data_IF_739968974897
#
_entry.id   IF_739968974897
#
_cell.length_a   1.000
_cell.length_b   1.000
_cell.length_c   1.000
_cell.angle_alpha   90.00
_cell.angle_beta   90.00
_cell.angle_gamma   90.00
#
_symmetry.space_group_name_H-M   'P 1'
#
loop_
_entity.id
_entity.type
_entity.pdbx_description
1 polymer ?
#
# COMPACT_ATOMS: atom_id res chain seq x y z
N UNK A 1 35.18 29.20 1.37
CA UNK A 1 35.67 29.55 0.41
C UNK A 1 35.31 28.76 -0.92
N UNK A 2 34.39 29.48 -1.61
CA UNK A 2 34.55 30.56 -2.23
C UNK A 2 35.33 30.10 -3.35
N UNK A 3 35.63 29.74 -4.14
CA UNK A 3 36.23 30.42 -5.56
C UNK A 3 35.24 30.42 -6.85
N UNK A 4 33.97 30.14 -7.33
CA UNK A 4 34.10 31.34 -8.71
C UNK A 4 34.17 30.85 -9.95
N UNK A 5 32.75 30.68 -10.23
CA UNK A 5 32.61 31.74 -11.33
C UNK A 5 33.32 30.98 -12.78
N UNK A 6 32.03 30.56 -14.06
CA UNK A 6 31.06 31.64 -14.90
C UNK A 6 32.54 31.69 -16.00
N UNK A 7 31.20 31.02 -17.28
CA UNK A 7 31.49 32.10 -18.39
C UNK A 7 32.56 31.02 -19.80
N UNK A 8 31.90 30.29 -20.27
CA UNK A 8 32.03 31.22 -22.22
C UNK A 8 31.42 30.31 -22.57
N UNK A 9 30.22 30.90 -23.27
CA UNK A 9 29.72 31.81 -24.36
C UNK A 9 30.56 31.12 -25.73
N UNK A 10 29.72 31.05 -26.57
CA UNK A 10 29.75 31.40 -28.21
C UNK A 10 28.47 30.78 -28.98
N UNK A 11 27.92 32.20 -29.55
CA UNK A 11 26.73 32.36 -30.36
C UNK A 11 27.56 31.87 -31.65
N UNK A 12 26.72 30.96 -32.58
CA UNK A 12 26.50 31.82 -33.99
C UNK A 12 24.80 31.54 -34.38
N UNK A 13 23.22 31.92 -34.68
CA UNK A 13 22.63 31.76 -35.59
C UNK A 13 22.31 30.41 -36.18
N UNK A 14 20.80 29.91 -36.42
CA UNK A 14 20.31 29.00 -37.68
C UNK A 14 19.23 29.27 -37.26
N UNK A 15 18.19 30.10 -37.83
CA UNK A 15 16.56 30.13 -37.84
C UNK A 15 15.96 29.04 -39.24
N UNK A 16 15.62 28.08 -38.68
CA UNK A 16 14.65 27.67 -39.70
C UNK A 16 13.58 26.38 -38.75
N UNK A 17 12.18 27.06 -38.83
CA UNK A 17 11.18 26.77 -38.44
C UNK A 17 11.31 24.93 -38.53
N UNK A 18 10.57 23.92 -37.20
CA UNK A 18 10.60 22.51 -37.58
C UNK A 18 9.07 23.18 -35.96
N UNK A 19 8.13 22.72 -36.75
CA UNK A 19 6.88 22.15 -35.98
C UNK A 19 7.34 21.53 -35.20
N UNK A 20 7.65 21.12 -33.60
CA UNK A 20 7.97 20.38 -32.55
C UNK A 20 6.21 19.42 -32.32
N UNK A 21 6.47 18.51 -32.74
CA UNK A 21 5.33 17.49 -32.19
C UNK A 21 6.06 16.98 -31.29
N UNK A 22 4.72 16.85 -30.01
CA UNK A 22 5.28 16.34 -28.73
C UNK A 22 5.39 15.03 -28.90
N UNK A 23 6.21 14.15 -27.71
CA UNK A 23 6.44 12.79 -28.23
C UNK A 23 5.07 11.97 -27.62
N UNK A 24 4.74 11.54 -28.29
CA UNK A 24 3.35 10.71 -27.73
C UNK A 24 3.91 9.77 -26.55
N UNK A 25 3.32 9.83 -25.36
CA UNK A 25 3.79 9.04 -24.22
C UNK A 25 3.23 8.00 -24.55
N UNK A 26 3.86 6.61 -24.93
CA UNK A 26 3.31 5.28 -25.20
C UNK A 26 2.88 5.31 -23.65
N UNK A 27 1.73 4.22 -23.39
CA UNK A 27 1.07 4.00 -22.20
C UNK A 27 1.93 2.90 -21.71
N UNK A 28 1.63 2.88 -20.24
CA UNK A 28 2.63 2.63 -19.44
C UNK A 28 2.18 0.52 -20.19
N UNK A 29 2.92 -0.52 -19.97
CA UNK A 29 2.22 -1.73 -20.19
C UNK A 29 1.68 -2.10 -18.96
N UNK A 30 0.43 -2.46 -19.68
CA UNK A 30 -0.33 -3.22 -17.87
C UNK A 30 0.32 -4.19 -17.55
N UNK A 31 -0.01 -4.68 -16.17
CA UNK A 31 0.83 -5.26 -15.34
C UNK A 31 0.17 -6.98 -15.93
N UNK A 32 1.06 -7.75 -15.47
CA UNK A 32 1.00 -9.37 -16.37
C UNK A 32 0.02 -9.46 -15.58
N UNK A 33 -0.86 -10.96 -16.60
CA UNK A 33 -1.95 -11.15 -16.19
C UNK A 33 -1.74 -12.56 -14.51
N UNK A 34 -2.60 -12.25 -13.64
CA UNK A 34 -2.59 -12.87 -12.26
C UNK A 34 -2.42 -14.46 -12.76
N UNK A 35 -1.37 -15.03 -11.90
CA UNK A 35 -1.09 -16.44 -11.91
C UNK A 35 -2.60 -16.82 -11.47
N UNK A 36 -2.73 -17.59 -12.50
CA UNK A 36 -3.44 -19.02 -11.96
C UNK A 36 -3.57 -19.42 -11.03
N UNK A 37 -4.92 -20.02 -10.03
CA UNK A 37 -5.13 -20.30 -8.65
C UNK A 37 -4.32 -21.18 -7.93
N UNK A 38 -3.34 -22.12 -9.14
CA UNK A 38 -2.87 -23.27 -8.73
C UNK A 38 -1.15 -22.66 -7.87
N UNK A 39 -0.95 -21.61 -7.97
CA UNK A 39 0.16 -21.27 -7.40
C UNK A 39 -0.14 -20.64 -5.93
N UNK A 40 -1.26 -20.00 -5.11
CA UNK A 40 -2.01 -19.26 -4.11
C UNK A 40 -1.07 -20.36 -3.11
N UNK A 41 -0.82 -19.20 -2.12
CA UNK A 41 -0.37 -19.49 -1.01
C UNK A 41 -1.46 -19.23 -0.02
N UNK A 42 -2.58 -18.48 0.13
CA UNK A 42 -3.92 -18.87 0.73
C UNK A 42 -4.50 -19.42 0.58
N UNK A 43 -5.33 -20.67 1.44
CA UNK A 43 -6.13 -21.49 0.28
C UNK A 43 -7.01 -21.83 0.65
N UNK A 44 -7.31 -21.57 2.02
CA UNK A 44 -8.91 -21.00 2.73
C UNK A 44 -9.26 -19.29 3.07
N UNK A 45 -10.41 -19.14 1.66
CA UNK A 45 -10.65 -17.69 1.62
C UNK A 45 -12.30 -17.82 2.62
N UNK A 46 -12.45 -18.29 3.29
CA UNK A 46 -13.60 -18.44 4.12
C UNK A 46 -13.29 -17.52 4.74
N UNK A 47 -14.66 -16.51 5.51
CA UNK A 47 -14.67 -15.31 6.33
C UNK A 47 -13.93 -15.68 7.59
N UNK A 48 -13.71 -14.93 8.29
CA UNK A 48 -12.89 -15.55 9.68
C UNK A 48 -11.42 -16.19 9.38
N UNK A 49 -10.72 -16.12 8.31
CA UNK A 49 -9.74 -16.57 7.79
C UNK A 49 -8.42 -15.17 7.57
N UNK A 50 -7.26 -15.43 8.04
CA UNK A 50 -6.41 -14.75 7.68
C UNK A 50 -5.48 -15.51 6.78
N UNK A 51 -5.08 -14.10 5.44
CA UNK A 51 -3.73 -14.42 4.81
C UNK A 51 -2.19 -14.57 5.56
N UNK A 52 -1.97 -13.61 5.98
CA UNK A 52 -1.26 -13.52 6.79
C UNK A 52 -1.16 -12.95 7.78
N UNK A 53 -0.19 -12.85 8.90
CA UNK A 53 -0.12 -13.24 10.49
C UNK A 53 1.49 -13.26 10.83
N UNK A 54 1.36 -12.07 11.71
CA UNK A 54 3.02 -12.04 12.49
C UNK A 54 3.59 -11.26 11.27
N UNK A 55 5.14 -11.06 11.67
CA UNK A 55 6.40 -10.84 10.95
C UNK A 55 7.61 -11.70 10.71
N UNK A 56 8.05 -12.25 9.44
CA UNK A 56 8.55 -13.30 9.42
C UNK A 56 10.05 -12.65 9.37
N UNK A 57 10.30 -11.22 9.35
CA UNK A 57 11.89 -10.98 9.41
C UNK A 57 11.82 -9.56 8.76
N UNK A 58 12.79 -9.59 8.13
CA UNK A 58 13.10 -7.45 7.62
C UNK A 58 13.56 -8.41 6.30
N UNK A 59 13.79 -7.51 5.19
CA UNK A 59 14.93 -7.21 4.16
C UNK A 59 15.87 -6.53 4.48
N UNK A 60 16.92 -6.60 3.51
CA UNK A 60 18.17 -5.83 3.86
C UNK A 60 18.14 -4.34 4.14
N UNK A 61 17.26 -3.88 3.71
CA UNK A 61 17.12 -2.08 4.01
C UNK A 61 16.03 -2.26 5.12
N UNK A 62 15.90 -3.51 6.21
CA UNK A 62 15.45 -3.10 7.42
C UNK A 62 13.87 -3.02 7.24
N UNK A 63 13.34 -3.07 6.39
CA UNK A 63 11.96 -3.05 6.14
C UNK A 63 11.54 -4.61 6.69
N UNK A 64 10.01 -4.85 7.27
CA UNK A 64 9.60 -5.81 8.22
C UNK A 64 8.63 -6.52 6.60
N UNK A 65 8.70 -7.93 6.67
CA UNK A 65 8.13 -8.73 5.95
C UNK A 65 6.88 -9.44 6.51
N UNK A 66 5.78 -9.40 6.59
CA UNK A 66 4.66 -10.61 6.38
C UNK A 66 4.80 -11.84 6.54
N UNK A 67 4.64 -12.50 7.41
CA UNK A 67 4.84 -13.82 7.16
C UNK A 67 3.35 -14.03 6.31
N UNK A 68 3.01 -15.57 5.05
CA UNK A 68 2.18 -16.18 4.88
C UNK A 68 1.26 -17.01 5.64
N UNK A 69 0.43 -16.90 5.97
CA UNK A 69 -0.34 -17.59 7.31
C UNK A 69 -1.78 -17.82 7.19
N UNK A 70 -2.03 -19.05 6.85
CA UNK A 70 -3.30 -18.94 6.38
C UNK A 70 -4.39 -19.68 7.72
N UNK A 71 -4.44 -18.41 8.35
CA UNK A 71 -4.85 -19.51 9.76
C UNK A 71 -6.30 -18.83 10.37
N UNK A 72 -7.44 -19.20 11.45
CA UNK A 72 -8.04 -18.36 11.45
C UNK A 72 -7.95 -17.00 12.40
N UNK A 73 -8.85 -16.19 12.27
CA UNK A 73 -8.38 -14.63 12.88
C UNK A 73 -8.59 -14.56 14.83
N UNK A 74 -7.75 -14.70 15.20
CA UNK A 74 -7.51 -14.56 16.63
C UNK A 74 -8.38 -13.24 17.51
N UNK A 75 -8.78 -13.58 19.04
CA UNK A 75 -9.34 -12.76 19.81
C UNK A 75 -7.80 -11.90 20.23
N UNK A 76 -8.27 -10.74 20.56
CA UNK A 76 -6.99 -9.63 20.85
C UNK A 76 -6.55 -9.76 22.28
N UNK A 77 -4.85 -10.25 22.25
CA UNK A 77 -4.07 -9.89 23.56
C UNK A 77 -4.69 -8.31 24.43
N UNK A 78 -4.37 -7.99 25.07
CA UNK A 78 -4.40 -6.67 26.09
C UNK A 78 -3.57 -5.26 25.17
N UNK A 79 -2.37 -5.91 25.01
CA UNK A 79 -1.23 -5.07 24.23
C UNK A 79 -2.26 -4.72 22.63
N UNK A 80 -2.41 -6.01 22.14
CA UNK A 80 -3.05 -5.64 20.47
C UNK A 80 -4.41 -4.98 20.90
N UNK A 81 -5.19 -4.86 21.75
CA UNK A 81 -6.58 -4.25 22.00
C UNK A 81 -6.36 -3.28 22.27
N UNK A 82 -5.50 -2.72 23.14
CA UNK A 82 -4.66 -0.91 23.35
C UNK A 82 -4.25 -0.37 22.26
N UNK A 83 -3.73 -1.11 21.11
CA UNK A 83 -3.24 -0.67 19.76
C UNK A 83 -3.92 -0.57 18.96
N UNK A 84 -5.22 -1.04 18.54
CA UNK A 84 -5.81 -1.33 17.84
C UNK A 84 -7.35 -0.02 17.72
N UNK A 85 -7.33 0.09 18.87
CA UNK A 85 -7.92 1.25 19.53
C UNK A 85 -7.15 2.85 19.55
N UNK A 86 -5.74 2.62 19.46
CA UNK A 86 -5.18 3.65 19.15
C UNK A 86 -5.11 4.34 17.86
N UNK A 87 -4.31 2.89 17.17
CA UNK A 87 -4.20 3.49 15.58
C UNK A 87 -5.39 3.05 14.41
N UNK A 88 -6.51 1.88 14.82
CA UNK A 88 -7.04 1.33 13.91
C UNK A 88 -8.84 1.57 14.39
N UNK A 89 -9.01 2.77 14.95
CA UNK A 89 -9.96 2.65 16.22
C UNK A 89 -11.64 2.35 15.07
N UNK A 90 -11.85 2.48 14.15
CA UNK A 90 -12.69 2.29 13.34
C UNK A 90 -13.54 0.31 13.27
N UNK A 91 -12.08 -0.09 12.53
CA UNK A 91 -11.94 -1.52 12.54
C UNK A 91 -12.24 -2.41 13.74
N UNK A 92 -11.55 -1.46 14.86
CA UNK A 92 -12.13 -2.06 16.54
C UNK A 92 -13.13 -1.68 16.64
N UNK A 93 -13.53 -0.68 16.22
CA UNK A 93 -15.38 -0.62 16.83
C UNK A 93 -16.39 -1.39 15.84
N UNK A 94 -15.56 -2.00 14.53
CA UNK A 94 -17.00 -2.35 13.38
C UNK A 94 -16.65 -3.67 13.59
N UNK A 95 -15.67 -4.79 14.66
CA UNK A 95 -14.96 -5.48 14.33
C UNK A 95 -15.51 -6.29 15.70
N UNK A 96 -16.16 -5.60 16.62
CA UNK A 96 -16.66 -6.07 17.92
C UNK A 96 -15.51 -5.90 19.02
N UNK A 97 -14.76 -4.91 18.82
CA UNK A 97 -13.78 -4.70 20.30
C UNK A 97 -13.23 -5.65 20.64
N UNK A 98 -13.46 -5.93 21.99
CA UNK A 98 -12.66 -7.17 22.78
C UNK A 98 -13.08 -8.47 22.81
N UNK A 99 -14.60 -8.44 22.23
CA UNK A 99 -15.21 -9.76 21.70
C UNK A 99 -14.68 -9.95 20.23
N UNK A 100 -13.84 -8.78 19.54
CA UNK A 100 -13.65 -9.32 18.19
C UNK A 100 -12.58 -10.07 17.94
N UNK A 101 -12.26 -10.04 16.75
CA UNK A 101 -11.49 -11.44 16.30
C UNK A 101 -10.24 -10.32 15.21
N UNK A 102 -9.21 -10.68 15.37
CA UNK A 102 -7.91 -9.87 14.51
C UNK A 102 -7.10 -10.81 13.38
N UNK A 103 -6.60 -10.26 12.47
CA UNK A 103 -5.20 -11.08 11.61
C UNK A 103 -3.85 -10.35 11.70
N UNK A 104 -3.82 -9.58 13.25
CA UNK A 104 -2.73 -9.11 13.28
C UNK A 104 -2.00 -9.46 15.08
N UNK A 105 -1.24 -8.69 15.05
CA UNK A 105 -0.24 -8.83 16.15
C UNK A 105 -0.14 -7.22 16.58
N UNK A 106 -0.02 -7.01 17.84
CA UNK A 106 0.21 -5.74 18.23
C UNK A 106 1.31 -5.28 17.90
N UNK A 107 2.76 -5.75 17.06
CA UNK A 107 4.02 -5.25 17.15
C UNK A 107 3.49 -4.90 15.11
N UNK A 108 2.70 -5.28 14.54
CA UNK A 108 1.71 -5.03 13.19
C UNK A 108 1.01 -3.73 13.08
N UNK A 109 0.25 -3.32 14.27
CA UNK A 109 -0.35 -1.87 14.53
C UNK A 109 0.63 -1.49 14.76
N UNK A 110 1.66 -1.01 15.23
CA UNK A 110 2.41 -0.51 15.93
C UNK A 110 3.44 -0.32 14.62
N UNK A 111 3.81 -0.74 13.46
CA UNK A 111 3.90 -1.02 12.22
C UNK A 111 3.28 0.38 11.08
N UNK A 112 2.01 -0.25 11.02
CA UNK A 112 1.13 0.52 10.69
C UNK A 112 1.13 2.18 11.08
N UNK A 113 1.35 2.03 12.08
CA UNK A 113 1.48 3.81 12.71
C UNK A 113 2.69 4.63 12.48
N UNK A 114 4.02 3.42 12.33
CA UNK A 114 5.26 3.74 11.95
C UNK A 114 5.42 4.00 10.45
N UNK A 115 4.54 3.33 9.22
CA UNK A 115 4.70 3.69 8.23
C UNK A 115 4.09 4.54 7.95
N UNK A 116 3.07 4.62 8.07
CA UNK A 116 1.87 5.88 7.27
C UNK A 116 2.41 7.36 8.15
N UNK A 117 2.86 7.43 8.57
CA UNK A 117 3.89 8.05 9.17
C UNK A 117 4.37 9.40 8.33
N UNK A 118 4.95 8.27 7.71
CA UNK A 118 5.71 9.20 6.11
C UNK A 118 5.07 9.72 5.58
N UNK A 119 3.69 9.58 5.36
CA UNK A 119 2.45 10.27 4.43
C UNK A 119 1.75 10.86 5.09
N UNK A 120 1.71 11.01 6.62
CA UNK A 120 0.84 11.61 7.33
C UNK A 120 1.04 13.15 7.25
N UNK A 121 2.23 13.77 7.56
CA UNK A 121 2.80 15.39 7.26
C UNK A 121 2.11 15.99 6.30
N UNK A 122 1.94 14.75 4.69
CA UNK A 122 1.37 15.91 3.68
C UNK A 122 -0.35 16.06 4.12
N UNK A 123 -0.74 15.23 4.48
CA UNK A 123 -2.35 15.32 4.83
C UNK A 123 -2.87 15.81 5.77
N UNK A 124 -2.20 16.09 6.56
CA UNK A 124 -2.13 16.49 8.23
C UNK A 124 -3.58 17.85 7.83
N UNK A 125 -3.62 18.29 6.96
CA UNK A 125 -4.76 19.50 6.73
C UNK A 125 -6.09 18.50 6.85
N UNK A 126 -6.29 17.52 6.26
CA UNK A 126 -7.94 17.04 6.44
C UNK A 126 -7.83 15.53 6.74
N UNK A 127 -8.44 15.85 8.32
CA UNK A 127 -8.47 14.65 9.12
C UNK A 127 -9.38 13.35 8.70
N UNK A 128 -9.82 13.63 7.91
CA UNK A 128 -10.91 12.70 6.77
C UNK A 128 -9.91 12.00 5.45
N UNK A 129 -8.80 11.95 4.99
CA UNK A 129 -8.08 11.66 4.65
C UNK A 129 -7.27 11.09 5.08
N UNK A 130 -6.51 11.02 6.10
CA UNK A 130 -5.64 10.50 6.94
C UNK A 130 -6.28 9.59 8.25
N UNK A 131 -7.44 9.31 8.08
CA UNK A 131 -8.48 8.23 8.75
C UNK A 131 -8.34 7.33 7.86
N UNK A 132 -8.96 7.65 6.48
CA UNK A 132 -9.28 6.84 5.57
C UNK A 132 -7.86 6.00 4.76
N UNK A 133 -6.52 6.91 5.08
CA UNK A 133 -5.72 6.42 4.60
C UNK A 133 -4.99 5.36 5.70
N UNK A 134 -5.06 5.64 6.95
CA UNK A 134 -4.59 4.71 7.59
C UNK A 134 -5.16 2.97 7.75
N UNK A 135 -6.69 3.57 7.77
CA UNK A 135 -8.06 2.42 7.77
C UNK A 135 -7.80 1.30 6.42
N UNK A 136 -7.19 2.33 5.35
CA UNK A 136 -6.79 1.07 4.13
C UNK A 136 -5.90 0.01 4.88
N UNK A 137 -5.05 0.29 5.53
CA UNK A 137 -3.30 -0.78 5.91
C UNK A 137 -4.38 -1.20 7.59
N UNK A 138 -5.20 -0.76 8.23
CA UNK A 138 -6.12 -1.74 9.40
C UNK A 138 -6.50 -2.73 8.91
N UNK A 139 -7.43 -2.66 7.46
CA UNK A 139 -8.22 -3.40 6.78
C UNK A 139 -7.40 -3.97 6.51
N UNK A 140 -6.34 -4.25 5.82
CA UNK A 140 -5.41 -5.29 4.70
C UNK A 140 -4.56 -6.01 5.91
N UNK A 141 -4.79 -5.43 6.73
CA UNK A 141 -3.71 -5.89 7.88
C UNK A 141 -4.02 -6.80 9.16
N UNK A 142 -5.06 -6.19 9.60
CA UNK A 142 -5.71 -6.83 10.60
C UNK A 142 -7.77 -6.83 10.72
N UNK A 143 -7.91 -7.09 9.50
CA UNK A 143 -9.18 -7.51 9.28
C UNK A 143 -9.52 -9.19 9.95
N UNK A 144 -10.32 -9.32 10.44
CA UNK A 144 -10.84 -10.92 10.76
C UNK A 144 -10.89 -11.45 9.29
N UNK A 145 -11.47 -11.04 8.00
CA UNK A 145 -11.78 -11.60 6.87
C UNK A 145 -10.58 -11.51 5.73
N UNK A 146 -9.96 -11.20 6.52
CA UNK A 146 -8.19 -10.83 5.52
C UNK A 146 -8.47 -12.06 4.09
N UNK A 147 -8.78 -12.97 4.47
CA UNK A 147 -8.11 -13.94 3.33
C UNK A 147 -9.34 -14.06 2.25
N UNK A 148 -10.28 -13.43 2.77
CA UNK A 148 -11.79 -13.07 2.01
C UNK A 148 -11.11 -12.64 0.51
N UNK A 149 -10.42 -11.23 1.12
CA UNK A 149 -10.32 -10.54 0.04
C UNK A 149 -8.79 -10.23 -0.59
N UNK A 150 -8.06 -11.46 0.49
CA UNK A 150 -6.67 -11.32 -0.25
C UNK A 150 -6.04 -12.89 -0.16
N UNK A 151 -5.01 -12.72 -1.54
CA UNK A 151 -4.36 -13.52 -1.55
C UNK A 151 -2.49 -13.59 -1.58
N UNK A 152 -1.98 -14.61 -1.21
CA UNK A 152 -0.31 -14.50 -0.92
C UNK A 152 0.16 -15.46 -2.74
N UNK A 153 0.72 -14.42 -3.49
CA UNK A 153 1.02 -15.02 -4.35
C UNK A 153 2.23 -15.48 -4.77
N UNK A 154 3.24 -15.14 -3.89
CA UNK A 154 4.55 -15.24 -3.58
C UNK A 154 5.37 -15.28 -1.95
N UNK A 155 5.94 -15.99 -2.09
CA UNK A 155 6.82 -16.03 -0.86
C UNK A 155 8.36 -15.60 -1.31
N UNK A 156 9.15 -15.62 0.05
CA UNK A 156 10.41 -15.21 -0.41
C UNK A 156 10.92 -16.13 1.91
N UNK A 157 12.69 -16.06 1.09
CA UNK A 157 13.11 -16.24 2.61
C UNK A 157 13.61 -14.93 3.23
N UNK A 158 12.92 -15.10 3.76
CA UNK A 158 13.78 -13.24 4.95
C UNK A 158 15.09 -13.65 5.57
N UNK A 159 15.83 -12.70 4.66
CA UNK A 159 17.22 -12.18 4.60
C UNK A 159 17.81 -12.38 6.17
N UNK A 160 17.45 -12.19 7.36
CA UNK A 160 17.78 -11.59 8.45
C UNK A 160 17.25 -12.60 9.20
N UNK A 161 16.40 -13.29 9.55
CA UNK A 161 15.78 -14.40 10.17
C UNK A 161 16.21 -15.96 9.59
N UNK A 162 15.65 -15.81 8.22
CA UNK A 162 16.13 -17.30 7.27
C UNK A 162 14.75 -17.76 7.40
N UNK A 163 13.49 -17.05 7.93
CA UNK A 163 11.89 -17.75 7.83
C UNK A 163 11.67 -17.49 6.44
N UNK A 164 11.07 -18.97 5.56
CA UNK A 164 11.03 -19.20 4.44
C UNK A 164 9.41 -19.22 3.72
N UNK A 165 8.83 -17.96 4.70
CA UNK A 165 7.27 -17.68 4.39
C UNK A 165 7.31 -16.26 4.31
N UNK A 166 8.10 -15.56 4.31
CA UNK A 166 7.74 -14.39 4.46
C UNK A 166 7.42 -13.29 3.14
N UNK A 167 6.37 -12.86 3.10
CA UNK A 167 5.91 -12.23 1.76
C UNK A 167 6.31 -11.82 0.90
N UNK A 168 6.30 -12.24 -0.61
CA UNK A 168 7.24 -11.67 -1.47
C UNK A 168 6.22 -10.53 -2.38
N UNK A 169 5.09 -11.09 -2.70
CA UNK A 169 4.12 -10.67 -3.42
C UNK A 169 2.85 -10.94 -2.79
N UNK A 170 1.80 -9.81 -2.66
CA UNK A 170 0.32 -10.27 -2.12
C UNK A 170 -0.97 -9.64 -3.50
N UNK A 171 -1.83 -10.12 -3.87
CA UNK A 171 -2.88 -9.27 -4.24
C UNK A 171 -4.74 -9.26 -3.19
N UNK A 172 -4.52 -7.88 -3.44
CA UNK A 172 -6.05 -7.47 -2.80
C UNK A 172 -7.07 -7.21 -3.54
N UNK A 173 -8.27 -7.64 -3.55
CA UNK A 173 -9.44 -7.40 -4.24
C UNK A 173 -10.14 -6.43 -3.41
N UNK A 174 -10.46 -5.02 -3.98
CA UNK A 174 -11.53 -3.79 -3.49
C UNK A 174 -12.30 -3.67 -4.20
N UNK A 175 -13.64 -3.27 -3.67
CA UNK A 175 -14.47 -2.70 -4.77
C UNK A 175 -13.95 -1.50 -5.04
N UNK A 176 -14.37 -1.40 -6.46
CA UNK A 176 -14.09 0.69 -7.03
C UNK A 176 -14.36 1.53 -5.91
N UNK A 177 -15.56 1.45 -5.32
CA UNK A 177 -15.87 2.82 -4.96
C UNK A 177 -15.21 2.61 -3.90
N UNK A 178 -14.59 1.71 -2.61
CA UNK A 178 -13.77 1.68 -1.63
C UNK A 178 -12.51 2.65 -1.90
N UNK A 179 -11.73 2.61 -3.08
CA UNK A 179 -10.43 2.93 -3.73
C UNK A 179 -10.92 4.45 -4.26
N UNK A 180 -12.09 4.70 -4.97
CA UNK A 180 -12.62 5.77 -4.89
C UNK A 180 -12.46 7.18 -4.19
N UNK A 181 -13.56 6.62 -2.92
CA UNK A 181 -13.77 7.39 -1.85
C UNK A 181 -12.40 7.66 -1.08
N UNK A 182 -11.56 6.61 -1.07
CA UNK A 182 -10.16 7.32 -0.29
C UNK A 182 -9.57 8.03 -1.35
N UNK A 183 -9.68 7.71 -2.67
CA UNK A 183 -8.70 8.78 -3.30
C UNK A 183 -9.47 10.19 -2.98
N UNK A 184 -10.84 10.22 -3.56
CA UNK A 184 -11.66 11.58 -3.47
C UNK A 184 -11.58 12.37 -1.82
N UNK A 185 -11.44 11.58 -0.46
CA UNK A 185 -11.20 12.33 0.64
C UNK A 185 -9.47 13.02 0.69
N UNK A 186 -8.82 12.97 -0.24
CA UNK A 186 -7.24 13.05 -0.27
C UNK A 186 -7.05 14.10 -1.30
N UNK A 187 -7.54 13.84 -2.39
CA UNK A 187 -7.05 14.49 -4.30
C UNK A 187 -6.52 16.07 -4.13
N UNK A 188 -7.57 16.61 -3.22
CA UNK A 188 -7.84 17.98 -2.91
C UNK A 188 -7.06 18.58 -1.74
N UNK A 189 -6.57 17.71 -1.02
CA UNK A 189 -5.56 17.94 -0.08
C UNK A 189 -4.16 18.99 0.17
N UNK A 190 -4.17 20.23 0.58
CA UNK A 190 -2.94 20.67 0.22
C UNK A 190 -1.92 20.22 1.77
N UNK A 191 -0.52 20.17 1.10
CA UNK A 191 0.37 20.55 2.07
C UNK A 191 0.42 21.66 2.46
N UNK A 192 -0.03 22.12 3.95
CA UNK A 192 0.15 23.31 4.28
C UNK A 192 1.42 24.50 4.10
N UNK A 193 2.63 23.65 4.54
CA UNK A 193 3.88 24.15 4.48
C UNK A 193 4.29 24.72 3.45
N UNK A 194 3.77 24.53 2.22
CA UNK A 194 4.50 24.58 0.80
C UNK A 194 3.80 24.93 0.08
N UNK A 195 2.35 24.66 0.61
CA UNK A 195 0.95 25.32 -0.79
C UNK A 195 1.16 24.42 -2.07
N UNK A 196 1.59 23.22 -1.87
CA UNK A 196 1.40 22.01 -2.97
C UNK A 196 0.44 21.16 -2.61
N UNK A 197 -0.43 20.87 -3.55
CA UNK A 197 -1.19 19.64 -3.38
C UNK A 197 -0.37 18.41 -2.95
N UNK A 198 -1.22 17.72 -1.79
CA UNK A 198 -0.16 17.00 -0.93
C UNK A 198 -0.11 15.56 -2.10
N UNK A 199 -1.03 15.49 -2.73
CA UNK A 199 -0.65 14.19 -4.18
C UNK A 199 0.69 14.20 -4.95
N UNK A 200 0.92 15.78 -4.70
CA UNK A 200 2.27 15.60 -5.59
C UNK A 200 3.34 14.75 -4.95
N UNK A 201 3.04 14.33 -3.41
CA UNK A 201 4.03 13.67 -2.77
C UNK A 201 4.01 12.54 -2.77
N UNK A 202 2.74 12.01 -2.64
CA UNK A 202 2.17 10.53 -2.09
C UNK A 202 1.11 10.14 -2.97
N UNK A 203 1.01 11.00 -4.10
CA UNK A 203 -0.05 10.52 -5.16
C UNK A 203 0.51 9.23 -6.21
N UNK A 204 1.71 9.96 -6.98
CA UNK A 204 2.71 9.03 -7.80
C UNK A 204 2.11 9.42 -9.01
N UNK A 205 0.68 10.85 -9.08
CA UNK A 205 0.82 11.10 -10.13
C UNK A 205 -0.74 10.70 -10.57
N UNK A 206 -1.43 10.20 -10.08
CA UNK A 206 -3.19 9.43 -9.91
C UNK A 206 -3.48 10.70 -10.00
N UNK A 207 -4.50 10.11 -11.26
CA UNK A 207 -5.86 10.50 -11.40
C UNK A 207 -7.29 9.77 -10.96
N UNK A 208 -7.30 8.83 -10.30
CA UNK A 208 -8.37 7.99 -9.91
C UNK A 208 -7.68 7.05 -8.37
N UNK A 209 -8.39 6.74 -8.38
CA UNK A 209 -8.60 5.34 -6.93
C UNK A 209 -7.55 4.35 -7.31
N UNK A 210 -7.78 3.69 -8.54
CA UNK A 210 -7.07 2.63 -8.87
C UNK A 210 -5.74 2.56 -9.14
N UNK A 211 -5.37 3.86 -10.01
CA UNK A 211 -3.89 4.41 -10.09
C UNK A 211 -3.48 5.12 -9.35
N UNK A 212 -3.87 5.35 -7.75
CA UNK A 212 -3.22 5.45 -6.74
C UNK A 212 -3.11 4.30 -6.27
N UNK A 213 -4.00 3.31 -5.61
CA UNK A 213 -3.69 1.81 -5.25
C UNK A 213 -2.46 1.20 -5.81
N UNK A 214 -2.82 1.34 -7.27
CA UNK A 214 -1.37 0.74 -7.74
C UNK A 214 0.04 1.68 -7.19
N UNK A 215 0.07 2.84 -7.23
CA UNK A 215 1.30 3.50 -6.79
C UNK A 215 1.72 3.27 -5.47
N UNK A 216 0.65 2.88 -4.63
CA UNK A 216 0.80 3.13 -2.93
C UNK A 216 1.28 1.49 -3.07
N UNK A 217 1.01 0.36 -4.05
CA UNK A 217 1.11 -1.11 -3.51
C UNK A 217 2.28 -1.21 -4.77
N UNK A 218 2.78 -0.50 -5.25
CA UNK A 218 4.34 -0.75 -6.35
C UNK A 218 5.61 -1.09 -5.51
N UNK A 219 6.35 -2.43 -5.51
CA UNK A 219 7.33 -2.38 -4.81
C UNK A 219 8.31 -1.43 -4.75
N UNK A 220 9.27 -0.71 -3.42
CA UNK A 220 10.10 0.47 -3.93
C UNK A 220 10.82 0.42 -4.48
N UNK A 221 11.30 -0.68 -4.70
CA UNK A 221 12.77 -0.89 -5.76
C UNK A 221 12.49 -1.05 -7.05
N UNK A 222 11.58 -0.77 -7.28
CA UNK A 222 11.13 -0.20 -8.80
C UNK A 222 10.93 1.64 -8.93
N UNK A 223 10.93 2.25 -8.12
CA UNK A 223 10.85 3.69 -8.06
C UNK A 223 12.08 3.95 -7.60
N UNK A 224 12.37 5.52 -8.02
CA UNK A 224 13.11 6.39 -8.07
C UNK A 224 12.87 7.98 -7.49
N UNK A 225 12.68 8.15 -6.37
CA UNK A 225 13.68 7.29 -5.39
C UNK A 225 12.70 6.70 -4.70
N UNK A 226 13.23 5.14 -4.24
CA UNK A 226 12.85 3.78 -3.65
C UNK A 226 11.82 3.73 -2.84
N UNK A 227 10.86 4.60 -2.80
CA UNK A 227 10.03 5.16 -1.18
C UNK A 227 8.60 4.50 -1.85
N UNK A 228 8.11 3.93 -0.86
CA UNK A 228 6.51 3.00 -0.24
C UNK A 228 7.27 1.72 -0.12
N UNK A 229 6.18 0.52 -1.07
CA UNK A 229 5.91 -0.62 -0.43
C UNK A 229 6.84 -1.37 -0.28
N UNK A 230 7.34 -2.28 0.77
CA UNK A 230 8.26 -3.02 1.02
C UNK A 230 8.50 -4.26 0.12
N UNK A 231 7.28 -5.07 -0.47
CA UNK A 231 6.94 -6.08 -1.13
C UNK A 231 6.07 -5.35 -2.27
N UNK A 232 5.53 -6.36 -3.29
CA UNK A 232 4.38 -6.07 -4.12
C UNK A 232 3.09 -6.27 -3.75
N UNK A 233 2.53 -5.05 -3.87
CA UNK A 233 1.28 -5.11 -3.32
C UNK A 233 0.12 -4.71 -4.59
N UNK A 234 -0.94 -6.40 -5.17
CA UNK A 234 -1.38 -5.97 -5.99
C UNK A 234 -3.23 -5.31 -5.54
N UNK A 235 -3.33 -4.30 -5.94
CA UNK A 235 -5.11 -3.73 -5.92
C UNK A 235 -5.66 -4.19 -6.84
N UNK A 236 -6.76 -5.13 -6.85
CA UNK A 236 -7.12 -5.60 -7.74
C UNK A 236 -8.52 -5.10 -8.14
N UNK A 237 -9.39 -5.24 -8.81
CA UNK A 237 -11.04 -4.46 -8.86
C UNK A 237 -11.91 -5.98 -8.55
N UNK A 238 -12.84 -5.31 -8.14
CA UNK A 238 -13.86 -6.24 -7.84
C UNK A 238 -14.42 -6.96 -9.21
N UNK A 239 -14.76 -6.74 -9.98
CA UNK A 239 -14.81 -7.25 -11.12
C UNK A 239 -13.85 -8.09 -12.19
N UNK A 240 -12.49 -8.69 -11.37
CA UNK A 240 -11.40 -9.29 -11.40
C UNK A 240 -11.37 -10.38 -10.36
N UNK A 241 -12.67 -10.43 -9.38
CA UNK A 241 -12.56 -11.32 -8.40
C UNK A 241 -13.06 -12.96 -8.35
N UNK A 242 -11.65 -13.73 -8.37
CA UNK A 242 -12.16 -15.18 -8.34
C UNK A 242 -12.70 -16.00 -7.65
N UNK A 243 -13.86 -16.71 -8.02
CA UNK A 243 -14.64 -17.46 -7.84
C UNK A 243 -14.55 -18.22 -6.26
N UNK A 244 -15.11 -17.84 -5.26
CA UNK A 244 -14.81 -17.77 -3.70
C UNK A 244 -14.42 -17.13 -2.97
N UNK A 245 -13.77 -15.47 -3.64
CA UNK A 245 -13.03 -14.53 -3.05
C UNK A 245 -14.55 -13.52 -2.91
N UNK A 246 -13.99 -12.75 -1.35
CA UNK A 246 -15.17 -11.27 -1.65
C UNK A 246 -14.05 -10.46 -1.71
N UNK A 247 -14.48 -9.27 -2.56
CA UNK A 247 -13.80 -8.02 -2.58
C UNK A 247 -13.94 -6.87 -0.66
N UNK A 248 -12.95 -6.48 -0.76
CA UNK A 248 -13.22 -5.80 0.58
C UNK A 248 -13.75 -4.38 -0.12
N UNK A 249 -14.98 -3.98 1.03
CA UNK A 249 -16.17 -2.96 0.77
C UNK A 249 -15.02 -2.12 2.36
#
# INVERSE_FOLDING_TARGET
>A
MVLLRLLAVLLVAGAAGVRSQAPATNPSPSPPPSPTPTDWRTRDHSPGMCAMYGTCGHRRDGDPLACAANLPAAPPSPELATRLQAVCPSLWADRGGPAGRYCCTADQVDRIASDTQKALPFIVGCPACRHNFVQLWCLLTCSPDQAAFTNVTAIQTAPDSGAPNAVAEVEHWLAEEYGNQLYDSCKDVKFGAANVPAMSFIGGGARSGQQWLDFLGTLKDRRVPPLGAPIQIDFRPENSTPPGLSPMR
#
